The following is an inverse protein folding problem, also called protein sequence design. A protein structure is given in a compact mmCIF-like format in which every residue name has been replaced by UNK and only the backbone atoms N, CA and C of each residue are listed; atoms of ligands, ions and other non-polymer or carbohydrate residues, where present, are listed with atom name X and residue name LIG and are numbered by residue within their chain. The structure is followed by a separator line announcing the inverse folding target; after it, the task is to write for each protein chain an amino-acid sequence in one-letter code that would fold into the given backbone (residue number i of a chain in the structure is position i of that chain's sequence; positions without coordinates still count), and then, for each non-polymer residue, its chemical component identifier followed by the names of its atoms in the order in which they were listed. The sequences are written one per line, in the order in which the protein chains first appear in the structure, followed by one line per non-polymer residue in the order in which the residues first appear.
data_IF_875990064007
#
_entry.id   IF_875990064007
#
_cell.length_a   1.000
_cell.length_b   1.000
_cell.length_c   1.000
_cell.angle_alpha   90.00
_cell.angle_beta   90.00
_cell.angle_gamma   90.00
#
_symmetry.space_group_name_H-M   'P 1'
#
loop_
_entity.id
_entity.type
_entity.pdbx_description
1 polymer ?
#
# COMPACT_ATOMS: atom_id res chain seq x y z
N UNK A 1 0.36 0.08 12.87
CA UNK A 1 0.59 1.08 11.62
C UNK A 1 1.41 0.12 10.73
N UNK A 2 1.22 -0.03 9.18
CA UNK A 2 2.89 -0.73 8.23
C UNK A 2 2.62 -0.58 7.29
N UNK A 3 4.09 0.18 6.86
CA UNK A 3 4.14 0.96 5.28
C UNK A 3 2.98 2.52 5.86
N UNK A 4 2.86 2.87 6.94
CA UNK A 4 2.48 4.29 6.91
C UNK A 4 0.53 4.10 7.01
N UNK A 5 0.35 3.13 7.13
CA UNK A 5 -1.39 2.80 6.95
C UNK A 5 -1.75 1.92 8.03
N UNK A 6 -2.84 2.21 8.39
CA UNK A 6 -3.95 0.70 9.12
C UNK A 6 -5.03 0.82 8.53
N UNK A 7 -6.02 -0.34 8.95
CA UNK A 7 -7.68 -0.56 9.31
C UNK A 7 -8.38 0.86 9.05
N UNK A 8 -8.07 1.06 9.99
CA UNK A 8 -8.95 2.59 10.40
C UNK A 8 -8.51 3.91 9.64
N UNK A 9 -7.96 3.78 8.79
CA UNK A 9 -6.96 4.64 8.20
C UNK A 9 -7.50 4.12 5.82
N UNK A 10 -7.38 2.83 6.11
CA UNK A 10 -8.20 2.56 5.16
C UNK A 10 -9.88 2.37 4.94
N UNK A 11 -10.19 2.70 5.95
CA UNK A 11 -11.59 2.62 6.68
C UNK A 11 -12.52 3.84 6.43
N UNK A 12 -11.64 5.00 7.05
CA UNK A 12 -11.67 6.24 6.46
C UNK A 12 -12.00 7.27 5.24
N UNK A 13 -11.06 6.02 4.05
CA UNK A 13 -10.95 6.59 2.56
C UNK A 13 -11.87 5.49 2.28
N UNK A 14 -12.44 4.56 2.24
CA UNK A 14 -13.83 3.81 1.84
C UNK A 14 -14.56 4.83 2.36
N UNK A 15 -14.65 5.51 3.26
CA UNK A 15 -16.03 5.31 3.47
C UNK A 15 -15.87 7.39 2.97
N UNK A 16 -15.06 7.84 3.03
CA UNK A 16 -15.28 9.52 2.36
C UNK A 16 -15.94 9.51 0.95
N UNK A 17 -16.20 8.87 0.40
CA UNK A 17 -17.51 8.87 -0.20
C UNK A 17 -18.97 9.32 -0.52
N UNK A 18 -18.95 8.62 1.19
CA UNK A 18 -20.14 9.35 1.95
C UNK A 18 -20.53 10.16 2.56
N UNK A 19 -21.61 10.93 2.62
CA UNK A 19 -21.60 12.34 3.14
C UNK A 19 -22.08 12.28 5.06
N UNK A 20 -23.23 10.77 4.58
CA UNK A 20 -23.29 10.27 6.31
C UNK A 20 -23.50 8.88 6.07
N UNK A 21 -22.34 7.93 6.51
CA UNK A 21 -22.47 6.44 6.40
C UNK A 21 -23.53 6.00 7.77
N UNK A 22 -23.88 5.02 6.82
CA UNK A 22 -25.17 4.40 7.90
C UNK A 22 -23.97 3.61 8.66
N UNK A 23 -24.58 2.49 9.73
CA UNK A 23 -23.87 1.60 10.30
C UNK A 23 -23.54 0.51 9.44
N UNK A 24 -24.56 0.15 8.48
CA UNK A 24 -23.77 -1.12 7.73
C UNK A 24 -22.75 -0.72 6.33
N UNK A 25 -23.09 0.81 5.93
CA UNK A 25 -21.57 1.30 5.83
C UNK A 25 -20.58 1.15 6.13
N UNK A 26 -20.12 2.01 7.48
CA UNK A 26 -19.28 1.49 8.54
C UNK A 26 -18.89 -0.20 8.93
N UNK A 27 -19.42 -0.74 9.36
CA UNK A 27 -19.28 -2.66 9.16
C UNK A 27 -18.89 -2.73 7.74
N UNK A 28 -19.00 -2.25 6.95
CA UNK A 28 -18.68 -2.97 5.32
C UNK A 28 -17.04 -2.54 4.89
N UNK A 29 -17.28 -0.93 5.49
CA UNK A 29 -16.16 -0.48 5.46
C UNK A 29 -14.72 -0.84 6.06
N UNK A 30 -15.12 -1.19 7.03
CA UNK A 30 -14.61 -1.82 8.38
C UNK A 30 -13.91 -3.84 7.83
N UNK A 31 -14.91 -4.10 6.86
CA UNK A 31 -14.20 -5.92 6.64
C UNK A 31 -13.59 -5.57 5.69
N UNK A 32 -13.97 -4.42 4.52
CA UNK A 32 -13.04 -4.44 3.49
C UNK A 32 -11.65 -3.56 3.93
N UNK A 33 -11.67 -3.24 4.91
CA UNK A 33 -10.18 -2.26 5.44
C UNK A 33 -9.74 -3.30 5.99
N UNK A 34 -10.24 -4.35 6.60
CA UNK A 34 -8.78 -5.60 7.43
C UNK A 34 -8.76 -6.02 5.76
N UNK A 35 -9.18 -6.89 4.98
CA UNK A 35 -9.00 -7.50 4.00
C UNK A 35 -7.51 -7.03 3.06
N UNK A 36 -8.30 -5.57 2.55
CA UNK A 36 -7.08 -4.61 2.01
C UNK A 36 -5.93 -4.38 2.96
N UNK A 37 -6.10 -4.61 3.79
CA UNK A 37 -4.94 -4.02 5.14
C UNK A 37 -4.07 -5.67 4.80
N UNK A 38 -4.77 -6.34 5.06
CA UNK A 38 -3.80 -7.44 5.33
C UNK A 38 -2.59 -7.82 4.20
N UNK A 39 -3.50 -7.87 2.82
CA UNK A 39 -2.44 -7.80 1.34
C UNK A 39 -1.67 -6.89 1.28
N UNK A 40 -1.79 -5.68 1.52
CA UNK A 40 -0.92 -4.27 1.82
C UNK A 40 -0.10 -4.30 2.35
N UNK A 41 0.65 -5.11 3.58
CA UNK A 41 1.19 -5.68 4.86
C UNK A 41 2.04 -6.88 3.75
N UNK A 42 1.43 -7.60 3.24
CA UNK A 42 2.38 -8.79 2.69
C UNK A 42 2.79 -8.31 1.52
N UNK A 43 2.25 -7.04 0.89
CA UNK A 43 3.31 -6.97 -0.43
C UNK A 43 4.16 -5.84 0.01
N UNK A 44 4.23 -4.94 0.75
CA UNK A 44 4.80 -4.11 1.58
C UNK A 44 6.04 -5.02 2.13
N UNK A 45 5.86 -6.07 3.08
CA UNK A 45 7.19 -6.87 3.19
C UNK A 45 7.59 -7.80 2.12
N UNK A 46 6.86 -8.13 1.32
CA UNK A 46 7.88 -8.53 0.29
C UNK A 46 8.77 -7.53 -0.53
N UNK A 47 7.85 -6.67 -1.21
CA UNK A 47 8.97 -5.59 -1.60
C UNK A 47 10.41 -4.58 -0.73
N UNK A 48 9.88 -4.95 0.82
CA UNK A 48 11.06 -4.93 2.01
C UNK A 48 12.30 -5.68 1.80
N UNK A 49 11.95 -6.83 0.85
CA UNK A 49 13.16 -7.69 0.70
C UNK A 49 13.58 -7.35 -0.62
N UNK A 50 12.50 -6.57 -1.01
CA UNK A 50 13.45 -7.31 -2.46
C UNK A 50 13.84 -6.08 -2.79
N UNK A 51 13.36 -4.46 -2.10
CA UNK A 51 13.88 -3.35 -2.42
C UNK A 51 14.28 -2.68 -1.03
N UNK A 52 15.50 -3.05 -0.79
CA UNK A 52 16.19 -2.83 0.55
C UNK A 52 16.43 -1.08 0.65
N UNK A 53 16.30 -0.66 -0.04
CA UNK A 53 16.34 1.14 -0.35
C UNK A 53 15.56 1.43 -0.16
N UNK A 54 14.18 0.94 -0.60
CA UNK A 54 13.08 1.80 -0.07
C UNK A 54 12.44 2.01 0.98
N UNK A 55 12.05 2.71 1.76
CA UNK A 55 11.20 3.08 2.61
C UNK A 55 9.77 2.20 2.70
N UNK A 56 9.71 0.75 2.70
CA UNK A 56 8.67 0.30 2.63
C UNK A 56 7.93 0.27 4.40
N UNK A 57 8.39 -0.15 4.85
CA UNK A 57 7.85 -0.47 6.30
C UNK A 57 7.85 0.97 6.60
N UNK A 58 7.96 1.84 6.40
CA UNK A 58 7.02 3.56 6.99
C UNK A 58 6.09 3.86 6.04
N UNK A 59 6.50 4.20 4.65
CA UNK A 59 5.79 4.36 3.65
C UNK A 59 5.38 3.73 2.37
N UNK A 60 5.47 2.41 2.48
CA UNK A 60 5.29 1.59 1.62
C UNK A 60 4.10 1.38 1.23
N UNK A 61 2.85 1.57 1.81
CA UNK A 61 1.67 1.44 1.35
C UNK A 61 0.83 2.59 0.49
N UNK A 62 1.64 3.91 0.34
CA UNK A 62 1.84 5.29 -0.56
C UNK A 62 1.65 4.32 -2.17
N UNK A 63 2.94 3.57 -2.14
CA UNK A 63 3.41 3.35 -3.41
C UNK A 63 2.32 2.10 -4.04
N UNK A 64 1.39 1.84 -3.07
CA UNK A 64 0.23 0.76 -3.43
C UNK A 64 -1.52 1.56 -3.56
N UNK A 65 -1.30 3.47 -3.53
CA UNK A 65 -2.28 4.46 -3.52
C UNK A 65 -2.80 4.01 -5.10
N UNK A 66 -4.00 4.02 -5.44
CA UNK A 66 -4.47 3.91 -7.12
C UNK A 66 -5.92 5.60 -7.31
N UNK A 67 -4.69 6.50 -8.05
CA UNK A 67 -5.49 7.47 -8.53
C UNK A 67 -6.57 7.97 -8.75
N UNK A 68 -6.74 6.68 -10.25
CA UNK A 68 -8.23 6.14 -10.81
C UNK A 68 -9.41 5.88 -9.85
N UNK A 69 -9.30 5.47 -8.67
CA UNK A 69 -10.23 5.25 -7.82
C UNK A 69 -10.49 6.24 -7.11
N UNK A 70 -12.14 5.95 -6.51
CA UNK A 70 -12.69 7.26 -5.93
C UNK A 70 -12.31 7.46 -4.04
N UNK A 71 -11.47 6.05 -3.79
CA UNK A 71 -11.00 6.21 -2.34
C UNK A 71 -9.62 6.01 -2.34
N UNK A 72 -8.65 6.46 -3.78
CA UNK A 72 -7.54 6.03 -3.64
C UNK A 72 -7.07 4.14 -3.52
N UNK A 73 -7.87 3.28 -3.56
CA UNK A 73 -7.68 1.85 -3.01
C UNK A 73 -7.78 1.18 -4.14
N UNK A 74 -6.88 0.04 -4.40
CA UNK A 74 -6.95 -0.45 -5.30
C UNK A 74 -7.80 -1.80 -5.04
N UNK A 75 -8.62 -2.43 -6.31
CA UNK A 75 -9.17 -3.84 -5.42
C UNK A 75 -8.91 -4.76 -5.31
N UNK A 76 -8.71 -5.53 -4.25
CA UNK A 76 -7.83 -6.66 -3.46
C UNK A 76 -7.82 -7.86 -4.46
N UNK A 77 -8.80 -8.04 -5.47
CA UNK A 77 -8.12 -8.55 -6.64
C UNK A 77 -6.93 -8.42 -7.49
N UNK A 78 -6.95 -6.91 -7.59
CA UNK A 78 -5.09 -6.43 -7.83
C UNK A 78 -4.23 -6.45 -7.01
N UNK A 79 -4.56 -6.49 -5.98
CA UNK A 79 -3.65 -6.38 -4.82
C UNK A 79 -3.25 -8.44 -4.84
N UNK A 80 -3.91 -8.86 -4.71
CA UNK A 80 -3.53 -10.40 -4.55
C UNK A 80 -2.57 -10.64 -6.41
N UNK A 81 -3.35 -10.08 -7.40
CA UNK A 81 -2.75 -10.76 -8.59
C UNK A 81 -1.30 -9.88 -8.77
N UNK A 82 -0.83 -8.20 -8.27
CA UNK A 82 0.33 -7.77 -7.96
C UNK A 82 1.46 -8.62 -6.58
N UNK A 83 0.73 -9.36 -5.53
CA UNK A 83 1.24 -10.40 -4.65
C UNK A 83 1.95 -11.18 -5.43
N UNK A 84 1.11 -12.05 -6.09
CA UNK A 84 1.02 -13.45 -6.76
C UNK A 84 2.08 -13.18 -7.89
N UNK A 85 2.60 -11.59 -8.26
CA UNK A 85 3.11 -11.60 -9.38
C UNK A 85 4.81 -11.20 -8.98
N UNK A 86 4.79 -10.56 -7.88
CA UNK A 86 6.29 -10.25 -6.92
C UNK A 86 6.68 -11.40 -6.46
N UNK A 87 6.04 -12.49 -5.71
CA UNK A 87 6.12 -13.88 -5.20
C UNK A 87 6.68 -15.07 -6.20
N UNK A 88 6.41 -14.89 -7.86
CA UNK A 88 6.62 -15.59 -9.13
C UNK A 88 7.75 -14.73 -9.48
N UNK A 89 8.33 -14.11 -9.52
CA UNK A 89 8.89 -13.23 -10.41
C UNK A 89 9.95 -12.19 -9.96
N UNK A 90 9.47 -12.13 -8.29
CA UNK A 90 10.50 -11.17 -7.77
C UNK A 90 10.81 -9.99 -8.30
N UNK A 91 12.33 -9.51 -8.38
CA UNK A 91 12.62 -8.21 -8.91
C UNK A 91 12.48 -8.46 -10.36
N UNK A 92 12.28 -9.68 -11.67
CA UNK A 92 11.96 -9.55 -12.60
C UNK A 92 10.64 -9.59 -12.99
N UNK A 93 9.50 -9.15 -11.88
CA UNK A 93 8.03 -8.91 -12.02
C UNK A 93 8.19 -6.98 -12.60
N UNK A 94 7.46 -6.71 -13.88
CA UNK A 94 7.25 -5.14 -14.03
C UNK A 94 6.68 -4.32 -12.54
N UNK A 95 5.57 -4.97 -12.27
CA UNK A 95 5.25 -4.40 -11.08
C UNK A 95 6.16 -4.33 -9.39
N UNK A 96 7.04 -5.11 -9.46
CA UNK A 96 8.60 -4.61 -8.53
C UNK A 96 8.53 -3.10 -9.18
N UNK A 97 9.10 -3.10 -10.67
CA UNK A 97 9.83 -1.62 -10.78
C UNK A 97 8.85 -0.54 -10.70
N UNK A 98 7.58 -0.93 -11.19
CA UNK A 98 6.51 0.17 -10.94
C UNK A 98 6.69 0.56 -9.17
N UNK A 99 6.41 -0.01 -8.96
CA UNK A 99 6.27 0.10 -7.22
C UNK A 99 7.61 0.73 -6.63
N UNK A 100 8.36 0.19 -6.93
CA UNK A 100 10.12 0.75 -6.32
C UNK A 100 9.80 2.09 -6.86
N UNK A 101 9.50 2.75 -8.09
CA UNK A 101 9.44 3.95 -8.32
C UNK A 101 8.68 4.82 -7.88
N UNK A 102 7.91 4.19 -6.91
CA UNK A 102 6.53 5.27 -6.40
C UNK A 102 7.09 5.19 -4.50
N UNK A 103 7.74 4.26 -4.30
CA UNK A 103 8.14 4.30 -3.25
C UNK A 103 9.07 5.36 -2.35
N UNK A 104 9.22 6.47 -1.68
CA UNK A 104 10.51 6.73 -1.13
C UNK A 104 11.55 6.48 -0.06
N UNK A 105 12.39 6.61 -0.72
CA UNK A 105 13.96 6.19 -0.28
C UNK A 105 13.83 6.30 1.39
N UNK A 106 14.38 5.80 1.77
CA UNK A 106 15.18 5.56 3.48
C UNK A 106 15.90 7.14 3.76
N UNK A 107 15.71 7.29 4.66
CA UNK A 107 16.06 9.01 4.91
C UNK A 107 17.93 8.13 5.71
N UNK A 108 18.55 8.70 5.43
CA UNK A 108 20.54 8.57 5.68
C UNK A 108 20.95 7.11 4.79
N UNK A 109 20.34 6.60 3.34
CA UNK A 109 20.83 6.10 2.75
C UNK A 109 22.17 6.58 1.57
N UNK A 110 22.49 6.22 0.72
CA UNK A 110 23.71 6.77 -0.04
C UNK A 110 22.79 7.67 -1.36
N UNK A 111 21.83 8.62 -1.01
CA UNK A 111 21.45 9.23 -1.63
C UNK A 111 20.29 10.23 -1.03
N UNK A 112 20.18 10.50 0.20
CA UNK A 112 19.16 10.80 1.10
C UNK A 112 20.22 12.22 1.69
N UNK A 113 20.22 13.32 0.79
CA UNK A 113 20.73 14.49 0.78
C UNK A 113 20.66 14.99 2.51
N UNK A 114 22.06 15.27 2.99
CA UNK A 114 22.64 16.10 4.34
C UNK A 114 21.90 17.29 3.84
N UNK A 115 20.71 17.51 4.71
CA UNK A 115 20.28 19.01 4.72
C UNK A 115 20.94 19.94 5.76
N UNK A 116 22.07 20.93 5.25
CA UNK A 116 22.97 21.69 6.28
C UNK A 116 21.51 22.59 6.85
#
# INVERSE_FOLDING_TARGET
MIGGDSVEAIERRLLAQFAYPSYEDIQLAHIQAEDLFEVKVEIVKVMAGLDPTGDWMGRGARALDNPRTATGEHSLEQLYRLLSALNERGKEAPEFKELKNRVFLKKGGPGGDSIA
#
